data_IF_471825578000
#
_entry.id   IF_471825578000
#
_cell.length_a   1.000
_cell.length_b   1.000
_cell.length_c   1.000
_cell.angle_alpha   90.00
_cell.angle_beta   90.00
_cell.angle_gamma   90.00
#
_symmetry.space_group_name_H-M   'P 1'
#
loop_
_entity.id
_entity.type
_entity.pdbx_description
1 polymer ?
#
# COMPACT_ATOMS: atom_id res chain seq x y z
N UNK A 1 32.63 -40.46 -12.97
CA UNK A 1 31.37 -40.44 -12.99
C UNK A 1 31.32 -39.22 -11.57
N UNK A 2 31.86 -38.01 -11.74
CA UNK A 2 32.02 -36.93 -10.15
C UNK A 2 30.52 -36.83 -9.88
N UNK A 3 29.63 -36.98 -8.83
CA UNK A 3 29.09 -36.32 -8.24
C UNK A 3 28.98 -35.06 -7.23
N UNK A 4 28.89 -34.25 -8.34
CA UNK A 4 29.30 -32.79 -7.76
C UNK A 4 27.98 -32.22 -6.63
N UNK A 5 27.20 -33.28 -6.52
CA UNK A 5 25.83 -33.03 -5.37
C UNK A 5 26.80 -33.53 -3.80
N UNK A 6 27.43 -33.96 -3.69
CA UNK A 6 28.24 -34.44 -2.61
C UNK A 6 29.35 -33.47 -1.91
N UNK A 7 30.13 -32.86 -3.13
CA UNK A 7 30.91 -32.00 -2.63
C UNK A 7 30.67 -30.85 -1.36
N UNK A 8 30.59 -30.44 -0.22
CA UNK A 8 30.32 -29.72 0.20
C UNK A 8 30.79 -28.09 0.12
N UNK A 9 31.64 -27.95 -0.72
CA UNK A 9 31.77 -26.57 -1.18
C UNK A 9 30.47 -26.11 -1.98
N UNK A 10 30.20 -27.21 -3.35
CA UNK A 10 28.91 -26.65 -3.86
C UNK A 10 28.16 -26.69 -3.20
N UNK A 11 27.53 -27.72 -2.17
CA UNK A 11 26.37 -27.59 -1.29
C UNK A 11 26.35 -25.93 -0.86
N UNK A 12 27.32 -25.83 -0.22
CA UNK A 12 27.64 -24.32 0.54
C UNK A 12 27.10 -23.21 -0.71
N UNK A 13 27.66 -23.40 -1.93
CA UNK A 13 27.73 -22.44 -2.93
C UNK A 13 26.25 -22.38 -3.48
N UNK A 14 24.95 -23.44 -3.07
CA UNK A 14 24.52 -23.68 -3.64
C UNK A 14 23.05 -22.92 -2.62
N UNK A 15 23.58 -23.41 -1.25
CA UNK A 15 22.71 -22.50 -0.07
C UNK A 15 22.55 -21.06 -0.43
N UNK A 16 23.79 -20.57 -0.22
CA UNK A 16 23.76 -19.13 -0.44
C UNK A 16 23.57 -18.60 -1.56
N UNK A 17 23.65 -19.32 -2.78
CA UNK A 17 22.59 -18.29 -4.48
C UNK A 17 21.36 -18.52 -3.72
N UNK A 18 20.76 -19.51 -2.95
CA UNK A 18 19.29 -19.78 -2.76
C UNK A 18 18.91 -18.65 -1.54
N UNK A 19 19.93 -18.59 -1.13
CA UNK A 19 19.28 -17.34 0.12
C UNK A 19 18.93 -16.06 -0.45
N UNK A 20 20.50 -15.45 -1.63
CA UNK A 20 20.59 -14.23 -1.72
C UNK A 20 19.22 -14.27 -2.74
N UNK A 21 18.49 -15.08 -4.06
CA UNK A 21 17.40 -15.36 -4.83
C UNK A 21 16.45 -14.86 -3.86
N UNK A 22 16.23 -15.50 -2.38
CA UNK A 22 15.28 -15.05 -1.18
C UNK A 22 15.37 -13.62 -1.11
N UNK A 23 16.13 -13.36 -0.67
CA UNK A 23 16.95 -12.27 -0.10
C UNK A 23 15.93 -10.72 -1.21
N UNK A 24 16.81 -11.06 -2.89
CA UNK A 24 16.36 -9.97 -3.82
C UNK A 24 14.89 -10.29 -3.97
N UNK A 25 13.78 -11.54 -3.78
CA UNK A 25 12.47 -11.76 -3.86
C UNK A 25 11.88 -10.84 -3.08
N UNK A 26 12.56 -10.73 -1.89
CA UNK A 26 12.07 -10.02 -0.22
C UNK A 26 12.13 -8.65 -0.52
N UNK A 27 13.14 -8.27 -1.35
CA UNK A 27 13.62 -7.07 -1.05
C UNK A 27 12.80 -6.12 -2.71
N UNK A 28 12.28 -6.98 -3.33
CA UNK A 28 11.57 -6.54 -4.68
C UNK A 28 9.98 -6.39 -4.46
N UNK A 29 9.71 -7.08 -3.30
CA UNK A 29 8.25 -7.35 -2.41
C UNK A 29 8.47 -6.31 -1.84
N UNK A 30 9.38 -5.83 -0.88
CA UNK A 30 9.33 -4.82 0.20
C UNK A 30 9.62 -3.34 -0.87
N UNK A 31 9.95 -3.07 -1.66
CA UNK A 31 10.64 -1.61 -2.72
C UNK A 31 8.90 -1.35 -3.11
N UNK A 32 8.34 -2.78 -4.08
CA UNK A 32 7.12 -1.92 -4.94
C UNK A 32 6.12 -1.69 -3.69
N UNK A 33 6.12 -2.58 -2.80
CA UNK A 33 4.77 -2.38 -1.55
C UNK A 33 5.20 -0.75 -0.54
N UNK A 34 6.47 -0.35 -0.67
CA UNK A 34 7.34 0.31 -0.18
C UNK A 34 6.44 1.94 -0.89
N UNK A 35 5.92 2.18 -1.78
CA UNK A 35 5.09 3.20 -2.41
C UNK A 35 3.92 3.25 -1.81
N UNK A 36 3.90 2.87 -0.59
CA UNK A 36 2.22 3.13 0.22
C UNK A 36 1.70 4.29 0.23
N UNK A 37 0.40 4.24 0.00
CA UNK A 37 -0.14 5.35 0.16
C UNK A 37 0.23 6.19 1.19
N UNK A 38 -0.18 7.27 1.67
CA UNK A 38 0.02 7.78 2.72
C UNK A 38 -1.89 8.57 3.01
N UNK A 39 -2.35 7.44 4.10
CA UNK A 39 -3.76 7.69 4.42
C UNK A 39 -3.42 8.40 5.95
N UNK A 40 -4.27 9.69 5.57
CA UNK A 40 -4.71 10.55 6.66
C UNK A 40 -5.78 10.67 7.34
N UNK A 41 -5.74 10.03 8.31
CA UNK A 41 -7.20 10.32 8.91
C UNK A 41 -7.45 11.44 9.47
N UNK A 42 -8.69 12.20 9.39
CA UNK A 42 -9.44 13.94 9.23
C UNK A 42 -10.58 13.49 9.74
N UNK A 43 -10.60 13.84 11.35
CA UNK A 43 -12.10 14.57 11.95
C UNK A 43 -12.56 16.03 11.59
N UNK A 44 -13.30 16.04 10.63
CA UNK A 44 -14.30 17.14 10.40
C UNK A 44 -15.28 17.43 11.91
N UNK A 45 -15.27 18.97 11.51
CA UNK A 45 -16.10 19.77 12.05
C UNK A 45 -17.62 18.89 13.10
N UNK A 46 -17.90 18.69 11.65
CA UNK A 46 -19.20 18.05 12.01
C UNK A 46 -19.35 16.62 12.92
N UNK A 47 -18.19 16.19 13.55
CA UNK A 47 -17.92 14.66 13.72
C UNK A 47 -17.35 13.74 12.97
N UNK A 48 -17.71 13.89 11.74
CA UNK A 48 -17.92 12.68 10.55
C UNK A 48 -15.94 12.41 10.14
N UNK A 49 -15.38 11.46 10.15
CA UNK A 49 -14.45 10.67 9.87
C UNK A 49 -14.18 10.57 8.35
N UNK A 50 -13.09 10.94 7.93
CA UNK A 50 -12.45 10.71 6.87
C UNK A 50 -10.79 10.08 6.48
N UNK A 51 -11.10 8.86 5.95
CA UNK A 51 -9.61 8.73 4.97
C UNK A 51 -9.26 9.93 4.02
N UNK A 52 -8.00 10.45 4.01
CA UNK A 52 -7.44 11.05 3.23
C UNK A 52 -6.14 10.29 2.44
N UNK A 53 -6.24 10.32 1.00
CA UNK A 53 -4.65 9.74 0.40
C UNK A 53 -4.56 10.80 -0.59
N UNK A 54 -3.07 10.99 -0.67
CA UNK A 54 -2.65 12.03 -1.65
C UNK A 54 -1.97 11.32 -2.71
N UNK A 55 -1.67 12.19 -4.01
CA UNK A 55 -0.01 11.30 -4.88
C UNK A 55 -1.17 10.84 -5.84
N UNK A 56 -2.26 11.10 -5.84
CA UNK A 56 -2.31 10.33 -7.19
C UNK A 56 -2.80 11.90 -8.16
N UNK A 57 -1.81 11.63 -8.67
CA UNK A 57 -1.63 12.06 -10.17
C UNK A 57 -2.22 11.77 -11.44
N UNK A 58 -2.58 12.65 -12.28
CA UNK A 58 -3.48 12.20 -13.82
C UNK A 58 -3.05 10.84 -14.27
N UNK A 59 -1.42 10.97 -14.65
CA UNK A 59 -1.40 9.57 -15.28
C UNK A 59 -0.78 8.37 -14.15
N UNK A 60 -1.37 8.88 -12.87
CA UNK A 60 -0.96 7.39 -11.97
C UNK A 60 -1.94 6.51 -11.92
N UNK A 61 -2.55 6.13 -12.93
CA UNK A 61 -3.68 4.92 -13.37
C UNK A 61 -3.50 3.83 -12.30
N UNK A 62 -2.38 3.22 -12.01
CA UNK A 62 -1.74 2.08 -11.27
C UNK A 62 -2.07 1.93 -9.48
N UNK A 63 -1.60 3.41 -9.41
CA UNK A 63 -1.90 3.88 -7.68
C UNK A 63 -3.40 4.39 -7.30
N UNK A 64 -4.17 4.42 -8.59
CA UNK A 64 -5.97 4.20 -7.76
C UNK A 64 -5.82 3.34 -8.03
N UNK A 65 -5.77 2.15 -9.06
CA UNK A 65 -6.32 0.81 -8.96
C UNK A 65 -5.88 0.31 -7.38
N UNK A 66 -4.45 0.43 -7.25
CA UNK A 66 -4.23 -0.37 -5.89
C UNK A 66 -4.44 0.46 -4.94
N UNK A 67 -5.21 1.79 -4.43
CA UNK A 67 -5.76 1.78 -3.57
C UNK A 67 -7.15 1.46 -3.68
N UNK A 68 -7.97 1.16 -4.91
CA UNK A 68 -9.44 0.64 -4.43
C UNK A 68 -9.45 -0.77 -4.59
N UNK A 69 -7.90 -1.45 -4.80
CA UNK A 69 -7.41 -2.82 -4.04
C UNK A 69 -7.62 -3.44 -2.98
N UNK A 70 -7.07 -2.13 -2.05
CA UNK A 70 -6.48 -2.03 -0.59
C UNK A 70 -7.82 -1.52 0.31
N UNK A 71 -8.33 -0.35 -0.22
CA UNK A 71 -9.93 -0.15 0.52
C UNK A 71 -10.76 -0.16 -0.29
N UNK A 72 -11.79 -0.83 0.05
CA UNK A 72 -13.36 -0.76 -0.50
C UNK A 72 -14.05 -0.71 0.45
N UNK A 73 -15.43 0.00 -0.63
CA UNK A 73 -16.70 0.02 0.15
C UNK A 73 -17.17 -1.20 1.40
N UNK A 74 -18.04 -0.78 2.36
CA UNK A 74 -18.04 -1.18 3.58
C UNK A 74 -17.10 -2.24 4.34
N UNK A 75 -15.45 -1.64 4.11
CA UNK A 75 -14.73 -2.40 4.61
C UNK A 75 -14.62 -1.73 6.19
N UNK A 76 -14.05 -2.45 7.60
CA UNK A 76 -13.69 -1.70 8.05
C UNK A 76 -12.77 -1.16 8.52
N UNK A 77 -12.51 -0.37 9.26
CA UNK A 77 -10.82 0.57 9.93
C UNK A 77 -11.27 0.94 11.54
N UNK A 78 -10.30 0.94 11.87
CA UNK A 78 -9.98 1.38 13.51
C UNK A 78 -9.61 2.35 13.42
N UNK A 79 -10.11 3.82 14.21
CA UNK A 79 -9.43 4.67 14.29
C UNK A 79 -9.95 5.58 15.91
N UNK A 80 -8.78 5.60 16.39
CA UNK A 80 -9.02 6.18 17.63
C UNK A 80 -9.89 5.20 18.77
N UNK A 81 -9.48 3.86 18.62
CA UNK A 81 -10.38 2.71 19.45
C UNK A 81 -11.67 2.86 19.32
N UNK A 82 -12.29 3.62 18.12
CA UNK A 82 -13.55 3.70 17.54
C UNK A 82 -13.45 2.65 16.11
N UNK A 83 -14.75 1.70 15.44
CA UNK A 83 -14.76 1.25 14.72
C UNK A 83 -15.66 2.10 13.96
N UNK A 84 -14.89 2.35 12.22
CA UNK A 84 -15.35 2.94 10.91
C UNK A 84 -16.00 2.21 10.04
N UNK A 85 -16.48 2.05 9.23
CA UNK A 85 -16.95 1.36 7.91
C UNK A 85 -16.79 2.48 6.72
N UNK A 86 -15.93 2.30 5.86
CA UNK A 86 -15.87 3.30 4.29
C UNK A 86 -17.30 2.86 3.65
N UNK A 87 -17.94 4.18 3.62
CA UNK A 87 -19.50 4.26 3.23
C UNK A 87 -18.95 4.92 1.61
N UNK A 88 -18.19 5.88 1.39
CA UNK A 88 -18.21 6.35 0.18
C UNK A 88 -16.83 7.02 -0.41
N UNK A 89 -16.54 7.06 -1.46
CA UNK A 89 -15.25 7.80 -1.79
C UNK A 89 -15.27 8.70 -2.88
N UNK A 90 -14.61 9.94 -2.95
CA UNK A 90 -14.80 11.28 -3.83
C UNK A 90 -13.51 10.89 -4.14
N UNK A 91 -13.23 11.55 -5.18
CA UNK A 91 -12.41 12.08 -5.92
C UNK A 91 -11.82 13.44 -6.06
N UNK A 92 -11.41 13.95 -4.82
CA UNK A 92 -11.12 15.91 -5.17
C UNK A 92 -9.51 15.99 -5.91
N UNK A 93 -10.06 16.91 -6.65
CA UNK A 93 -8.41 17.86 -6.69
C UNK A 93 -7.93 18.90 -5.99
N UNK A 94 -7.31 18.62 -5.00
CA UNK A 94 -6.08 19.63 -4.59
C UNK A 94 -5.78 20.76 -5.13
N UNK A 95 -6.37 21.87 -4.82
CA UNK A 95 -5.88 23.07 -6.15
C UNK A 95 -4.27 23.75 -4.80
N UNK A 96 -4.44 23.63 -3.59
CA UNK A 96 -3.04 23.73 -3.10
C UNK A 96 -1.82 23.21 -3.07
N UNK A 97 -1.52 21.86 -4.18
CA UNK A 97 -0.56 21.33 -4.94
C UNK A 97 -0.30 21.58 -5.83
N UNK A 98 0.98 22.21 -6.56
CA UNK A 98 1.53 22.79 -7.37
C UNK A 98 1.64 21.88 -8.75
N UNK A 99 1.29 20.24 -8.52
CA UNK A 99 0.57 19.75 -9.66
C UNK A 99 -0.43 19.33 -9.40
N UNK A 100 -1.20 18.60 -10.75
CA UNK A 100 -2.68 18.67 -10.28
C UNK A 100 -2.80 16.84 -9.93
N UNK A 101 -1.95 17.04 -8.37
CA UNK A 101 -2.09 15.64 -7.56
C UNK A 101 -3.62 15.80 -6.94
N UNK A 102 -4.40 14.23 -7.55
CA UNK A 102 -5.84 14.42 -7.14
C UNK A 102 -5.67 13.62 -5.32
N UNK A 103 -6.81 14.14 -4.98
CA UNK A 103 -7.09 13.06 -3.38
C UNK A 103 -7.84 12.69 -3.29
N UNK A 104 -7.82 11.46 -2.86
CA UNK A 104 -8.95 10.33 -3.11
C UNK A 104 -9.60 10.36 -1.33
N UNK A 105 -10.72 10.64 -1.28
CA UNK A 105 -11.14 10.74 -0.04
C UNK A 105 -12.15 9.58 0.69
N UNK A 106 -11.79 8.97 1.49
CA UNK A 106 -13.00 7.73 1.94
C UNK A 106 -13.63 8.38 3.36
N UNK A 107 -15.23 8.40 2.96
CA UNK A 107 -15.53 8.82 4.16
C UNK A 107 -16.41 7.77 5.21
N UNK A 108 -15.85 7.93 6.00
CA UNK A 108 -16.20 6.54 7.67
C UNK A 108 -17.53 7.11 8.33
N UNK A 109 -18.32 6.07 8.57
CA UNK A 109 -18.97 5.59 9.47
C UNK A 109 -19.13 5.50 10.49
N UNK A 110 -19.00 5.41 11.72
CA UNK A 110 -18.92 4.57 13.16
C UNK A 110 -19.97 3.49 13.24
N UNK A 111 -19.31 2.19 13.04
CA UNK A 111 -20.20 0.82 13.67
C UNK A 111 -20.62 0.89 14.79
#
# INVERSE_FOLDING_TARGET
MFDILTDPIVLIILIVAVILFIAVAIGSYRHVHKTGFKPTFRKLSDGSVQLECTGFGGLQTTRTKRFYEKYKLGMELIYENKRYKIVEFKELIDPSLLQEDRKIVAYLEEV
#
